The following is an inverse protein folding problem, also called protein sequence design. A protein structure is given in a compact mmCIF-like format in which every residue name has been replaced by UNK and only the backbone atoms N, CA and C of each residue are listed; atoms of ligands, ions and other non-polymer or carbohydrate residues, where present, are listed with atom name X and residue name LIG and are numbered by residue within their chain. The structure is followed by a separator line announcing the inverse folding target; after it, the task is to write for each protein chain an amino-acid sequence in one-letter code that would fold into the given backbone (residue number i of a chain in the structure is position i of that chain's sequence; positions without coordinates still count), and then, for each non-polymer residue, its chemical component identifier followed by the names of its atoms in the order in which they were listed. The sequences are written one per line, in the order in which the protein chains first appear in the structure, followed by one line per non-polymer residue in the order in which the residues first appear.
data_IF_668264260811
#
_entry.id   IF_668264260811
#
_cell.length_a   1.000
_cell.length_b   1.000
_cell.length_c   1.000
_cell.angle_alpha   90.00
_cell.angle_beta   90.00
_cell.angle_gamma   90.00
#
_symmetry.space_group_name_H-M   'P 1'
#
loop_
_entity.id
_entity.type
_entity.pdbx_description
1 polymer ?
#
# COMPACT_ATOMS: atom_id res chain seq x y z
N UNK A 1 11.76 8.38 -8.45
CA UNK A 1 11.28 9.39 -7.41
C UNK A 1 11.35 9.11 -5.94
N UNK A 2 11.78 10.19 -5.67
CA UNK A 2 12.35 10.54 -4.09
C UNK A 2 11.29 10.58 -2.91
N UNK A 3 11.33 10.21 -2.18
CA UNK A 3 10.20 10.22 -1.20
C UNK A 3 10.72 11.23 -0.28
N UNK A 4 9.50 11.69 0.32
CA UNK A 4 10.10 13.37 1.32
C UNK A 4 9.54 13.21 2.46
N UNK A 5 8.52 12.28 2.51
CA UNK A 5 7.76 12.13 3.95
C UNK A 5 7.57 10.30 4.03
N UNK A 6 6.64 10.54 5.34
CA UNK A 6 6.30 9.42 5.49
C UNK A 6 4.98 8.72 4.57
N UNK A 7 4.61 9.01 3.82
CA UNK A 7 3.56 8.73 2.69
C UNK A 7 4.44 9.10 1.56
N UNK A 8 4.32 8.06 0.85
CA UNK A 8 4.80 7.77 -0.40
C UNK A 8 4.29 9.58 -1.57
N UNK A 9 3.11 9.58 -1.04
CA UNK A 9 2.69 11.11 -1.88
C UNK A 9 2.88 12.29 -1.55
N UNK A 10 3.22 12.25 0.19
CA UNK A 10 3.79 13.89 0.10
C UNK A 10 4.91 14.14 -0.43
N UNK A 11 4.68 15.56 -0.88
CA UNK A 11 5.41 16.56 -1.71
C UNK A 11 6.17 15.53 -3.13
N UNK A 12 5.48 14.30 -3.31
CA UNK A 12 5.59 13.88 -4.85
C UNK A 12 4.87 13.96 -5.61
N UNK A 13 5.11 13.24 -6.85
CA UNK A 13 4.29 13.54 -7.87
C UNK A 13 3.41 12.12 -8.09
N UNK A 14 3.79 11.10 -6.87
CA UNK A 14 3.47 9.58 -7.01
C UNK A 14 1.93 9.64 -7.75
N UNK A 15 0.90 10.45 -7.08
CA UNK A 15 -0.29 10.51 -7.70
C UNK A 15 -0.31 10.45 -9.24
N UNK A 16 0.47 11.81 -9.88
CA UNK A 16 0.54 11.80 -11.26
C UNK A 16 1.13 10.26 -11.84
N UNK A 17 1.62 10.55 -11.16
CA UNK A 17 2.94 8.85 -12.15
C UNK A 17 2.10 7.91 -12.40
N UNK A 18 0.74 7.56 -10.82
CA UNK A 18 0.30 6.12 -11.04
C UNK A 18 -1.05 6.54 -12.08
N UNK A 19 -2.05 7.70 -12.16
CA UNK A 19 -2.60 8.24 -13.18
C UNK A 19 -2.47 8.38 -14.80
N UNK A 20 -0.79 8.93 -14.54
CA UNK A 20 -0.38 8.76 -16.16
C UNK A 20 -0.59 6.91 -16.49
N UNK A 21 0.23 6.70 -16.15
CA UNK A 21 0.76 5.35 -16.15
C UNK A 21 -0.38 4.66 -15.96
N UNK A 22 -1.80 4.94 -16.29
CA UNK A 22 -2.85 4.15 -16.43
C UNK A 22 -3.15 2.75 -14.80
N UNK A 23 -3.00 2.94 -13.89
CA UNK A 23 -2.76 2.42 -12.48
C UNK A 23 -3.98 2.00 -12.33
N UNK A 24 -4.55 0.52 -11.47
CA UNK A 24 -5.96 0.91 -11.08
C UNK A 24 -5.92 0.14 -10.17
N UNK A 25 -4.62 -0.43 -9.74
CA UNK A 25 -4.69 -1.51 -8.52
C UNK A 25 -3.41 -1.57 -7.85
N UNK A 26 -3.09 -1.48 -6.34
CA UNK A 26 -1.90 -0.91 -5.99
C UNK A 26 -1.66 -2.21 -4.71
N UNK A 27 -0.04 -2.99 -4.59
CA UNK A 27 0.23 -3.56 -4.26
C UNK A 27 1.07 -2.68 -2.94
N UNK A 28 0.98 -2.51 -2.04
CA UNK A 28 1.27 -1.94 -1.05
C UNK A 28 2.55 -2.82 0.29
N UNK A 29 3.66 -2.80 0.18
CA UNK A 29 5.00 -3.43 0.65
C UNK A 29 6.03 -2.52 1.71
N UNK A 30 6.47 -2.68 2.16
CA UNK A 30 7.48 -2.25 3.18
C UNK A 30 7.55 -2.08 4.63
N UNK A 31 8.26 -1.04 5.36
CA UNK A 31 7.93 -0.98 6.33
C UNK A 31 7.76 1.48 7.14
N UNK A 32 7.19 1.42 7.90
CA UNK A 32 7.00 0.66 8.70
C UNK A 32 5.39 0.50 8.71
N UNK A 33 4.46 -0.18 9.45
CA UNK A 33 3.71 -1.01 9.29
C UNK A 33 2.97 0.52 9.93
N UNK A 34 3.21 0.96 10.88
CA UNK A 34 2.44 1.70 11.94
C UNK A 34 2.97 3.51 11.21
N UNK A 35 3.51 3.48 10.20
CA UNK A 35 4.05 4.97 9.78
C UNK A 35 3.78 4.75 8.60
N UNK A 36 5.10 4.53 7.26
CA UNK A 36 5.39 4.85 5.99
C UNK A 36 3.82 4.17 5.33
N UNK A 37 3.21 2.56 6.17
CA UNK A 37 2.50 1.76 5.25
C UNK A 37 1.27 2.67 5.47
N UNK A 38 0.77 2.49 6.62
CA UNK A 38 -0.46 3.37 7.14
C UNK A 38 -0.37 4.53 6.29
N UNK A 39 0.22 5.29 6.68
CA UNK A 39 0.07 6.77 6.01
C UNK A 39 -0.29 6.67 4.30
N UNK A 40 1.06 6.05 3.73
CA UNK A 40 0.35 5.89 2.05
C UNK A 40 -0.85 5.06 1.68
N UNK A 41 -1.26 4.15 2.79
CA UNK A 41 -2.40 3.16 2.48
C UNK A 41 -3.80 4.51 2.69
N UNK A 42 -3.60 5.28 3.83
CA UNK A 42 -4.77 6.25 3.42
C UNK A 42 -4.79 7.10 2.77
N UNK A 43 -3.71 7.73 2.14
CA UNK A 43 -3.43 8.53 0.82
C UNK A 43 -3.99 7.69 -0.23
N UNK A 44 -3.61 6.54 -0.75
CA UNK A 44 -4.13 5.83 -1.62
C UNK A 44 -5.64 5.80 -1.79
N UNK A 45 -6.26 5.37 -0.59
CA UNK A 45 -7.59 5.28 -0.25
C UNK A 45 -8.08 6.54 -0.75
N UNK A 46 -7.40 7.74 -0.01
CA UNK A 46 -8.04 8.95 -0.57
C UNK A 46 -8.22 9.78 -2.01
N UNK A 47 -7.02 8.91 -2.89
CA UNK A 47 -7.00 9.21 -4.14
C UNK A 47 -7.22 7.99 -4.89
N UNK A 48 -8.20 7.08 -4.46
CA UNK A 48 -9.15 6.39 -4.89
C UNK A 48 -8.58 5.02 -5.41
N UNK A 49 -7.47 4.50 -5.33
CA UNK A 49 -6.54 3.38 -5.74
C UNK A 49 -6.98 2.16 -4.50
N UNK A 50 -7.69 1.19 -4.93
CA UNK A 50 -7.80 -0.11 -4.26
C UNK A 50 -6.04 -0.28 -4.44
N UNK A 51 -6.24 -1.49 -2.95
CA UNK A 51 -4.82 -1.13 -2.66
C UNK A 51 -4.92 -2.91 -1.91
N UNK A 52 -3.74 -3.79 -1.78
CA UNK A 52 -3.62 -4.91 -1.50
C UNK A 52 -2.71 -4.74 -0.41
N UNK A 53 -2.51 -5.18 0.67
CA UNK A 53 -1.18 -5.14 1.65
C UNK A 53 -0.83 -6.71 2.40
N UNK A 54 -0.23 -7.34 1.74
CA UNK A 54 0.57 -8.64 2.06
C UNK A 54 0.87 -8.59 3.15
N UNK A 55 0.21 -9.18 4.37
CA UNK A 55 0.84 -9.24 5.44
C UNK A 55 2.31 -9.53 6.31
N UNK A 56 2.90 -10.48 4.98
CA UNK A 56 4.48 -10.79 5.35
C UNK A 56 5.16 -9.88 4.61
N UNK A 57 4.72 -9.11 4.12
CA UNK A 57 5.24 -7.95 2.60
C UNK A 57 5.40 -6.50 3.88
N UNK A 58 4.96 -6.26 4.82
CA UNK A 58 4.99 -5.16 5.99
C UNK A 58 5.52 -5.44 7.30
N UNK A 59 6.52 -4.83 8.03
CA UNK A 59 7.05 -5.08 8.88
C UNK A 59 7.13 -3.86 9.95
N UNK A 60 6.77 -3.88 11.33
CA UNK A 60 7.50 -3.07 12.19
C UNK A 60 8.34 -3.22 13.02
N UNK A 61 8.73 -2.41 14.06
CA UNK A 61 9.99 -2.39 14.96
C UNK A 61 8.95 -3.88 16.51
N UNK A 62 7.95 -3.40 16.01
CA UNK A 62 7.04 -4.21 17.42
C UNK A 62 5.70 -5.40 17.27
N UNK A 63 5.52 -6.08 17.36
CA UNK A 63 4.18 -6.77 16.99
C UNK A 63 3.14 -6.10 17.65
N UNK A 64 2.83 -5.23 18.87
CA UNK A 64 1.58 -4.84 18.72
C UNK A 64 1.24 -3.24 18.39
N UNK A 65 2.24 -2.44 17.57
CA UNK A 65 1.82 -1.76 16.65
C UNK A 65 1.38 -2.17 15.20
N UNK A 66 2.04 -3.13 15.05
CA UNK A 66 2.36 -4.24 12.99
C UNK A 66 0.32 -4.52 13.46
N UNK A 67 0.42 -5.20 14.58
CA UNK A 67 -1.04 -5.61 14.78
C UNK A 67 -1.96 -4.83 14.53
N UNK A 68 -1.57 -3.46 15.38
CA UNK A 68 -3.00 -2.77 15.78
C UNK A 68 -3.61 -2.39 14.13
N UNK A 69 -1.92 -1.53 13.76
CA UNK A 69 -2.35 -0.96 12.31
C UNK A 69 -2.86 -1.88 11.37
N UNK A 70 -2.18 -3.05 10.97
CA UNK A 70 -2.72 -4.25 9.85
C UNK A 70 -4.64 -4.19 10.51
N UNK A 71 -4.42 -4.05 11.93
CA UNK A 71 -6.21 -4.08 11.77
C UNK A 71 -6.92 -2.77 10.99
N UNK A 72 -6.18 -1.77 11.80
CA UNK A 72 -6.69 -0.46 11.02
C UNK A 72 -6.69 -0.23 9.60
N UNK A 73 -5.77 -0.88 8.80
CA UNK A 73 -5.88 -0.66 7.34
C UNK A 73 -7.02 -1.77 7.07
N UNK A 74 -7.12 -2.42 7.45
CA UNK A 74 -8.17 -3.81 6.82
C UNK A 74 -9.49 -3.22 7.19
N UNK A 75 -9.42 -2.27 8.17
CA UNK A 75 -11.12 -1.65 8.58
C UNK A 75 -11.60 -0.87 7.56
N UNK A 76 -10.64 0.14 7.09
CA UNK A 76 -10.78 1.52 6.98
C UNK A 76 -10.10 1.80 5.60
N UNK A 77 -9.05 1.12 4.83
CA UNK A 77 -8.25 1.63 3.99
C UNK A 77 -7.71 1.08 2.93
N UNK A 78 -7.84 -0.60 2.82
CA UNK A 78 -7.19 -1.07 2.35
C UNK A 78 -7.53 -2.59 2.92
N UNK A 79 -7.42 -3.66 1.41
CA UNK A 79 -7.50 -5.01 2.21
C UNK A 79 -5.93 -5.37 2.33
N UNK A 80 -5.92 -6.30 4.06
CA UNK A 80 -4.90 -6.85 4.14
C UNK A 80 -5.11 -8.58 3.88
N UNK A 81 -4.31 -8.83 3.03
CA UNK A 81 -3.90 -10.28 2.52
C UNK A 81 -2.47 -10.74 2.88
N UNK A 82 -3.01 -12.20 2.42
CA UNK A 82 -1.40 -13.17 2.74
C UNK A 82 -0.49 -12.50 1.07
N UNK A 83 0.31 -13.26 1.59
CA UNK A 83 1.51 -12.82 0.29
C UNK A 83 0.89 -13.85 -1.20
N UNK A 84 0.22 -15.09 -0.95
CA UNK A 84 -0.04 -15.89 -1.95
C UNK A 84 -1.46 -15.40 -2.79
N UNK A 85 -2.42 -14.58 -1.76
CA UNK A 85 -3.58 -14.44 -1.94
C UNK A 85 -3.43 -12.97 -2.75
N UNK A 86 -1.96 -12.09 -2.72
CA UNK A 86 -1.76 -11.03 -3.22
C UNK A 86 -0.76 -11.01 -4.71
N UNK A 87 0.02 -12.13 -4.64
CA UNK A 87 0.23 -13.03 -5.94
C UNK A 87 -0.72 -13.49 -7.04
N UNK A 88 -1.53 -13.93 -6.46
CA UNK A 88 -2.81 -14.55 -7.10
C UNK A 88 -3.57 -13.82 -7.60
N UNK A 89 -3.40 -12.58 -7.06
CA UNK A 89 -4.58 -11.38 -7.92
C UNK A 89 -3.49 -11.13 -9.02
N UNK A 90 -2.25 -10.78 -8.52
CA UNK A 90 -1.42 -10.15 -9.86
C UNK A 90 -1.16 -11.03 -10.78
N UNK A 91 -1.01 -12.54 -10.74
CA UNK A 91 -1.00 -12.78 -12.02
C UNK A 91 -2.24 -13.28 -12.76
N UNK A 92 -3.42 -12.89 -12.05
CA UNK A 92 -4.62 -12.92 -12.81
C UNK A 92 -5.22 -11.69 -13.26
N UNK A 93 -4.02 -10.92 -13.13
CA UNK A 93 -4.63 -9.21 -13.80
C UNK A 93 -3.93 -8.64 -14.96
N UNK A 94 -5.22 -8.45 -15.52
CA UNK A 94 -4.56 -8.49 -17.64
C UNK A 94 -3.92 -7.11 -17.43
N UNK A 95 -4.26 -6.06 -16.53
CA UNK A 95 -3.95 -4.59 -16.55
C UNK A 95 -2.51 -4.63 -15.79
N UNK A 96 -2.37 -3.07 -15.14
CA UNK A 96 -1.43 -3.19 -15.05
C UNK A 96 -0.99 -3.24 -13.30
N UNK A 97 -0.35 -3.52 -12.74
CA UNK A 97 -0.40 -3.17 -10.99
C UNK A 97 1.02 -2.39 -10.68
N UNK A 98 0.44 -1.10 -9.76
CA UNK A 98 1.57 -0.98 -9.27
C UNK A 98 2.08 -1.04 -7.57
N UNK A 99 3.35 -1.06 -7.40
CA UNK A 99 3.86 -1.09 -6.15
C UNK A 99 3.99 0.00 -5.54
N UNK A 100 3.86 0.45 -4.40
CA UNK A 100 4.78 1.46 -3.29
C UNK A 100 4.84 0.91 -2.12
N UNK A 101 6.14 1.37 -1.39
CA UNK A 101 6.51 1.53 -0.04
C UNK A 101 6.77 2.22 0.37
#
# INVERSE_FOLDING_TARGET
MLKKGASGFFGTNLASILLTQGVDSIVLCGATTSGCIRATAIDLLQYGFPTLVPRECVGDRARAPHEANLFDIQAKYADVVSVEEAIAYVEGVPGRVGAAV
#
